data_IF_558262940709
#
_entry.id   IF_558262940709
#
_cell.length_a   1.000
_cell.length_b   1.000
_cell.length_c   1.000
_cell.angle_alpha   90.00
_cell.angle_beta   90.00
_cell.angle_gamma   90.00
#
_symmetry.space_group_name_H-M   'P 1'
#
loop_
_entity.id
_entity.type
_entity.pdbx_description
1 polymer ?
#
# COMPACT_ATOMS: atom_id res chain seq x y z
N UNK A 1 -14.89 -9.08 -36.74
CA UNK A 1 -15.71 -8.25 -35.75
C UNK A 1 -16.05 -8.71 -34.51
N UNK A 2 -15.98 -8.11 -33.01
CA UNK A 2 -15.94 -8.68 -32.11
C UNK A 2 -17.11 -8.15 -31.68
N UNK A 3 -18.51 -9.37 -31.51
CA UNK A 3 -19.48 -9.24 -30.65
C UNK A 3 -19.39 -8.78 -29.53
N UNK A 4 -20.42 -8.11 -29.04
CA UNK A 4 -20.32 -7.18 -28.33
C UNK A 4 -20.77 -8.22 -27.12
N UNK A 5 -19.74 -8.22 -26.35
CA UNK A 5 -19.76 -9.23 -24.83
C UNK A 5 -20.94 -8.69 -24.32
N UNK A 6 -22.22 -9.04 -23.90
CA UNK A 6 -22.92 -8.07 -22.99
C UNK A 6 -22.11 -8.22 -21.39
N UNK A 7 -22.30 -7.04 -21.05
CA UNK A 7 -21.43 -6.75 -19.68
C UNK A 7 -22.45 -6.71 -18.94
N UNK A 8 -22.34 -8.21 -18.37
CA UNK A 8 -23.28 -8.85 -17.07
C UNK A 8 -22.73 -8.12 -15.96
N UNK A 9 -23.14 -7.43 -15.05
CA UNK A 9 -22.80 -6.70 -13.79
C UNK A 9 -22.49 -8.15 -12.78
N UNK A 10 -21.57 -7.34 -12.01
CA UNK A 10 -20.99 -8.67 -11.33
C UNK A 10 -21.63 -8.44 -9.96
N UNK A 11 -21.48 -9.19 -8.87
CA UNK A 11 -22.08 -9.49 -8.05
C UNK A 11 -20.94 -9.21 -6.73
N UNK A 12 -19.57 -9.31 -7.14
CA UNK A 12 -18.39 -9.00 -6.10
C UNK A 12 -17.25 -8.65 -6.94
N UNK A 13 -16.40 -7.64 -6.79
CA UNK A 13 -15.44 -6.71 -7.52
C UNK A 13 -14.24 -7.01 -6.21
N UNK A 14 -13.10 -7.33 -6.55
CA UNK A 14 -12.29 -7.82 -5.68
C UNK A 14 -11.30 -6.76 -6.02
N UNK A 15 -10.06 -6.12 -4.87
CA UNK A 15 -8.99 -5.22 -5.53
C UNK A 15 -7.88 -5.74 -4.06
N UNK A 16 -7.21 -5.57 -4.83
CA UNK A 16 -6.21 -6.11 -3.70
C UNK A 16 -4.52 -5.17 -4.65
N UNK A 17 -3.80 -4.48 -3.20
CA UNK A 17 -2.83 -4.29 -3.56
C UNK A 17 -2.45 -3.23 -4.97
N UNK A 18 -2.98 -2.86 -4.77
CA UNK A 18 -3.20 -1.56 -6.16
C UNK A 18 -2.21 -0.43 -5.45
N UNK A 19 -2.03 0.24 -4.61
CA UNK A 19 -1.73 1.31 -4.18
C UNK A 19 -0.44 1.62 -5.36
N UNK A 20 -0.57 3.09 -5.78
CA UNK A 20 0.33 3.03 -6.90
C UNK A 20 -0.12 2.83 -8.24
N UNK A 21 -1.26 2.19 -8.61
CA UNK A 21 -1.62 1.77 -9.66
C UNK A 21 -2.35 2.43 -10.49
N UNK A 22 -2.89 3.15 -9.77
CA UNK A 22 -3.93 4.76 -10.35
C UNK A 22 -4.02 5.79 -10.16
N UNK A 23 -4.12 6.77 -11.30
CA UNK A 23 -3.49 8.13 -11.03
C UNK A 23 -4.89 8.82 -10.79
N UNK A 24 -6.23 8.18 -11.16
CA UNK A 24 -7.73 8.74 -10.79
C UNK A 24 -8.52 7.18 -10.21
N UNK A 25 -8.22 7.17 -9.01
CA UNK A 25 -8.55 6.19 -7.84
C UNK A 25 -10.55 6.06 -8.32
N UNK A 26 -10.87 7.52 -7.79
CA UNK A 26 -12.62 7.92 -7.76
C UNK A 26 -13.11 7.11 -9.36
N UNK A 27 -12.57 7.67 -10.51
CA UNK A 27 -12.84 6.88 -11.66
C UNK A 27 -12.49 5.05 -11.30
N UNK A 28 -11.61 4.66 -10.64
CA UNK A 28 -12.33 3.16 -10.67
C UNK A 28 -13.52 2.70 -9.69
N UNK A 29 -13.08 3.43 -8.67
CA UNK A 29 -14.36 3.40 -7.72
C UNK A 29 -16.05 2.96 -8.21
N UNK A 30 -16.01 4.16 -9.40
CA UNK A 30 -17.22 4.59 -10.72
C UNK A 30 -17.36 3.52 -11.17
N UNK A 31 -16.64 3.05 -11.87
CA UNK A 31 -16.35 1.78 -12.76
C UNK A 31 -16.74 0.79 -11.85
N UNK A 32 -16.25 0.24 -10.86
CA UNK A 32 -17.01 -0.80 -9.83
C UNK A 32 -18.43 -0.70 -9.33
N UNK A 33 -18.61 0.31 -9.01
CA UNK A 33 -19.69 1.00 -8.70
C UNK A 33 -21.12 0.41 -9.99
N UNK A 34 -20.71 1.20 -11.59
CA UNK A 34 -21.56 1.01 -12.46
C UNK A 34 -21.43 -0.63 -12.98
N UNK A 35 -20.46 -1.40 -12.42
CA UNK A 35 -20.39 -2.88 -13.03
C UNK A 35 -21.16 -3.29 -11.52
N UNK A 36 -21.57 -3.56 -10.96
CA UNK A 36 -22.27 -4.08 -10.16
C UNK A 36 -23.78 -4.08 -9.92
N UNK A 37 -24.40 -5.12 -9.35
CA UNK A 37 -25.69 -5.56 -9.41
C UNK A 37 -26.27 -4.69 -8.20
N UNK A 38 -27.42 -4.46 -8.11
CA UNK A 38 -27.69 -4.01 -6.86
C UNK A 38 -27.64 -5.04 -5.84
N UNK A 39 -26.81 -4.48 -4.45
CA UNK A 39 -26.42 -5.36 -3.44
C UNK A 39 -25.40 -5.88 -3.96
N UNK A 40 -24.76 -5.24 -4.53
CA UNK A 40 -23.36 -6.44 -4.80
C UNK A 40 -22.11 -5.67 -3.93
N UNK A 41 -21.17 -6.11 -4.10
CA UNK A 41 -20.29 -5.71 -2.93
C UNK A 41 -18.95 -5.65 -3.73
N UNK A 42 -17.74 -4.01 -3.49
CA UNK A 42 -16.80 -3.62 -3.79
C UNK A 42 -15.79 -3.51 -2.72
N UNK A 43 -14.99 -4.61 -2.55
CA UNK A 43 -14.01 -4.97 -1.30
C UNK A 43 -12.48 -4.44 -1.89
N UNK A 44 -11.35 -3.40 -1.13
CA UNK A 44 -10.44 -2.87 -1.54
C UNK A 44 -9.54 -3.38 -0.32
N UNK A 45 -8.46 -3.68 -0.75
CA UNK A 45 -7.34 -4.58 0.16
C UNK A 45 -6.21 -3.71 -0.19
N UNK A 46 -5.43 -2.90 0.37
CA UNK A 46 -4.25 -2.27 0.18
C UNK A 46 -3.38 -2.05 1.72
N UNK A 47 -2.10 -1.12 0.80
CA UNK A 47 -1.19 -1.11 2.22
C UNK A 47 -1.46 0.96 2.25
N UNK A 48 -1.34 0.78 3.81
CA UNK A 48 -1.02 2.19 4.25
C UNK A 48 0.14 2.50 4.56
N UNK A 49 0.80 3.75 3.51
CA UNK A 49 2.20 4.01 3.68
C UNK A 49 1.48 5.90 4.15
N UNK A 50 2.69 6.27 4.98
CA UNK A 50 3.90 5.42 5.93
C UNK A 50 3.06 4.78 6.83
N UNK A 51 3.82 3.30 7.35
CA UNK A 51 2.63 2.82 8.69
C UNK A 51 2.96 2.96 9.67
N UNK A 52 2.27 2.48 10.66
CA UNK A 52 1.61 3.24 11.78
C UNK A 52 2.49 2.18 12.89
N UNK A 53 3.09 3.26 13.88
CA UNK A 53 3.69 2.48 15.03
C UNK A 53 3.38 3.51 16.24
N UNK A 54 2.32 2.16 16.99
CA UNK A 54 1.37 2.21 18.05
C UNK A 54 2.41 2.72 19.46
N UNK A 55 3.75 2.23 19.53
CA UNK A 55 4.40 2.12 20.71
C UNK A 55 5.84 3.40 21.10
N UNK A 56 5.94 3.61 19.36
CA UNK A 56 6.74 4.73 19.33
C UNK A 56 8.48 4.12 19.17
N UNK A 57 8.90 2.46 19.03
CA UNK A 57 9.78 1.85 18.55
C UNK A 57 10.47 2.11 17.69
N UNK A 58 9.62 3.05 16.63
CA UNK A 58 10.23 3.47 15.44
C UNK A 58 10.30 4.70 15.37
N UNK A 59 11.56 6.01 15.52
CA UNK A 59 11.90 7.09 15.49
C UNK A 59 11.50 7.66 14.40
N UNK A 60 11.17 8.51 14.11
CA UNK A 60 11.09 9.71 13.16
C UNK A 60 12.57 9.74 12.20
N UNK A 61 13.35 9.32 12.82
CA UNK A 61 14.92 9.36 12.71
C UNK A 61 14.95 8.10 11.51
N UNK A 62 14.30 7.15 12.21
CA UNK A 62 14.50 5.59 11.80
C UNK A 62 14.55 5.67 9.84
N UNK A 63 15.54 4.88 9.01
CA UNK A 63 15.73 4.76 7.49
C UNK A 63 14.34 4.20 7.71
N UNK A 64 13.67 3.51 7.76
CA UNK A 64 12.69 2.83 7.51
C UNK A 64 11.47 4.14 7.60
N UNK A 65 11.37 5.11 8.33
CA UNK A 65 10.56 5.88 7.92
C UNK A 65 11.05 6.96 7.31
N UNK A 66 12.41 7.68 6.53
CA UNK A 66 12.54 7.86 5.61
C UNK A 66 12.34 7.43 4.49
N UNK A 67 12.00 6.06 4.31
CA UNK A 67 12.20 5.35 3.00
C UNK A 67 10.41 5.54 2.29
N UNK A 68 9.94 5.07 3.65
CA UNK A 68 8.23 5.07 3.22
C UNK A 68 7.77 6.72 2.72
N UNK A 69 8.13 7.62 3.42
CA UNK A 69 8.33 9.26 2.96
C UNK A 69 8.54 9.26 1.81
N UNK A 70 9.39 9.06 1.32
CA UNK A 70 10.22 9.50 0.12
C UNK A 70 9.68 8.60 -0.50
N UNK A 71 9.11 7.58 -0.80
CA UNK A 71 8.14 6.76 -1.65
C UNK A 71 7.07 7.47 -1.39
N UNK A 72 6.12 7.78 -0.49
CA UNK A 72 5.17 8.62 -0.46
C UNK A 72 4.99 9.79 -1.56
N UNK A 73 6.49 10.73 -1.15
CA UNK A 73 6.01 11.87 -1.61
C UNK A 73 6.40 11.85 -3.11
N UNK A 74 7.21 11.08 -3.68
CA UNK A 74 7.70 10.49 -5.61
C UNK A 74 6.34 9.62 -5.95
N UNK A 75 5.47 8.89 -5.06
CA UNK A 75 4.45 8.64 -6.05
C UNK A 75 3.10 9.37 -5.91
N UNK A 76 3.07 10.45 -5.16
CA UNK A 76 2.27 11.48 -5.02
C UNK A 76 2.42 12.50 -6.24
N UNK A 77 3.82 13.05 -6.23
CA UNK A 77 4.43 14.03 -7.35
C UNK A 77 3.90 13.49 -9.15
N UNK A 78 4.06 12.11 -9.35
CA UNK A 78 3.65 11.44 -10.44
C UNK A 78 1.94 11.71 -10.58
N UNK A 79 1.27 11.33 -9.32
CA UNK A 79 0.04 11.42 -9.46
C UNK A 79 -0.65 10.32 -9.23
N UNK A 80 0.30 9.33 -8.56
CA UNK A 80 -0.02 7.99 -8.27
C UNK A 80 -0.07 7.80 -6.98
N UNK A 81 -0.66 8.16 -6.10
CA UNK A 81 -0.39 7.73 -4.18
C UNK A 81 0.14 6.38 -4.11
N UNK A 82 0.91 6.37 -3.14
CA UNK A 82 0.91 5.14 -2.35
C UNK A 82 0.01 5.17 -1.14
N UNK A 83 -0.63 6.12 -0.72
CA UNK A 83 -1.17 6.72 0.46
C UNK A 83 -2.72 6.56 0.01
N UNK A 84 -3.51 6.31 -0.09
CA UNK A 84 -4.65 6.31 -1.12
C UNK A 84 -6.11 5.78 -0.01
N UNK A 85 -5.43 5.16 0.71
CA UNK A 85 -6.57 4.11 1.17
C UNK A 85 -7.12 4.52 2.27
N UNK A 86 -7.12 5.33 2.80
CA UNK A 86 -7.52 6.08 4.41
C UNK A 86 -9.12 7.68 3.07
N UNK A 87 -8.30 8.30 1.90
CA UNK A 87 -9.17 9.19 1.42
C UNK A 87 -10.14 8.08 0.56
N UNK A 88 -10.01 6.84 0.24
CA UNK A 88 -10.69 6.20 -0.81
C UNK A 88 -12.49 5.71 0.59
N UNK A 89 -12.46 5.98 1.64
CA UNK A 89 -13.95 5.68 2.29
C UNK A 89 -15.10 7.10 1.81
N UNK A 90 -14.42 8.24 0.99
CA UNK A 90 -15.01 9.50 0.70
C UNK A 90 -15.66 9.27 -0.33
N UNK A 91 -14.63 8.96 -1.54
CA UNK A 91 -15.14 8.58 -2.77
C UNK A 91 -15.65 7.36 -2.56
N UNK A 92 -15.91 6.17 -1.97
CA UNK A 92 -16.72 5.73 -2.00
C UNK A 92 -18.28 5.92 -1.36
N UNK A 93 -18.35 6.74 -0.39
CA UNK A 93 -19.38 7.29 -0.30
C UNK A 93 -19.93 8.33 -1.32
N UNK A 94 -19.37 8.76 -1.89
CA UNK A 94 -19.53 9.99 -3.05
C UNK A 94 -20.10 9.41 -4.27
N UNK A 95 -19.85 8.05 -4.45
CA UNK A 95 -20.26 7.61 -5.98
C UNK A 95 -21.43 6.75 -5.74
N UNK A 96 -22.03 6.41 -4.09
CA UNK A 96 -22.90 6.09 -3.78
C UNK A 96 -22.65 4.67 -3.06
N UNK A 97 -21.58 4.28 -2.87
CA UNK A 97 -21.80 2.83 -1.97
C UNK A 97 -22.14 2.91 -0.58
N UNK A 98 -23.09 2.39 0.17
CA UNK A 98 -23.55 2.00 1.41
C UNK A 98 -22.85 0.80 2.06
N UNK A 99 -22.96 1.06 3.29
CA UNK A 99 -22.58 0.17 4.42
C UNK A 99 -21.40 -0.35 4.25
N UNK A 100 -20.18 1.02 4.02
CA UNK A 100 -18.93 0.99 3.93
C UNK A 100 -18.34 0.23 5.31
N UNK A 101 -17.72 -0.65 5.05
CA UNK A 101 -16.93 -0.46 6.23
C UNK A 101 -14.83 -0.99 6.13
N UNK A 102 -14.47 0.22 7.38
CA UNK A 102 -12.85 -0.06 7.24
C UNK A 102 -12.95 -0.77 7.92
N UNK A 103 -11.77 -1.71 7.95
CA UNK A 103 -11.10 -2.65 8.50
C UNK A 103 -9.73 -2.43 8.73
N UNK A 104 -8.57 -2.43 9.55
CA UNK A 104 -7.42 -2.11 9.99
C UNK A 104 -6.77 -3.68 10.23
N UNK A 105 -5.62 -3.65 9.46
CA UNK A 105 -5.04 -4.87 10.62
C UNK A 105 -3.49 -4.64 10.42
N UNK A 106 -2.78 -5.44 11.41
CA UNK A 106 -1.63 -5.49 11.61
C UNK A 106 -0.88 -5.98 10.68
N UNK A 107 0.35 -5.43 9.99
CA UNK A 107 1.09 -6.01 9.28
C UNK A 107 2.55 -5.98 9.69
N UNK A 108 2.64 -6.56 10.54
CA UNK A 108 4.21 -6.78 10.81
C UNK A 108 5.70 -6.58 9.56
N UNK A 109 6.56 -5.57 9.99
CA UNK A 109 7.81 -5.59 8.69
C UNK A 109 8.57 -7.31 9.59
N UNK A 110 8.29 -7.70 10.68
CA UNK A 110 9.42 -8.44 11.03
C UNK A 110 8.65 -9.16 12.41
N UNK A 111 9.31 -10.33 12.97
CA UNK A 111 8.63 -11.40 14.03
C UNK A 111 8.94 -11.01 15.16
N UNK A 112 8.20 -9.21 15.51
CA UNK A 112 8.58 -9.08 16.59
C UNK A 112 7.38 -9.67 17.83
N UNK A 113 5.69 -9.36 16.74
CA UNK A 113 4.61 -10.21 17.89
C UNK A 113 4.87 -11.00 18.51
N UNK A 114 4.01 -10.96 19.44
CA UNK A 114 4.16 -12.81 20.29
C UNK A 114 2.87 -13.87 19.68
N UNK A 115 1.67 -13.02 19.11
CA UNK A 115 1.08 -14.50 18.13
C UNK A 115 1.63 -15.13 17.28
N UNK A 116 1.55 -15.89 16.66
CA UNK A 116 2.18 -17.10 16.01
C UNK A 116 1.48 -16.71 14.80
N UNK A 117 0.36 -16.01 14.75
CA UNK A 117 0.28 -15.33 13.24
C UNK A 117 0.76 -14.58 12.55
N UNK A 118 0.73 -13.75 13.56
CA UNK A 118 1.17 -12.12 13.15
C UNK A 118 3.15 -12.02 13.19
N UNK A 119 3.27 -13.33 13.80
CA UNK A 119 5.22 -14.13 13.92
C UNK A 119 5.22 -13.86 12.51
N UNK A 120 4.22 -15.17 11.92
CA UNK A 120 4.25 -15.63 10.71
C UNK A 120 4.67 -14.50 9.56
N UNK A 121 3.50 -13.66 9.03
CA UNK A 121 3.24 -12.92 8.68
C UNK A 121 4.42 -11.74 8.84
N UNK A 122 5.00 -11.41 9.35
CA UNK A 122 6.45 -10.68 9.62
C UNK A 122 7.44 -10.64 9.26
N UNK A 123 7.73 -12.20 9.19
CA UNK A 123 8.70 -13.06 8.82
C UNK A 123 8.95 -13.29 6.63
N UNK A 124 7.19 -13.78 7.19
CA UNK A 124 7.12 -12.98 5.57
C UNK A 124 7.26 -11.87 4.56
N UNK A 125 7.33 -10.79 5.56
CA UNK A 125 7.00 -9.24 4.75
C UNK A 125 8.79 -8.89 5.19
N UNK A 126 9.41 -9.77 6.44
CA UNK A 126 10.84 -9.19 6.42
C UNK A 126 11.43 -9.66 5.03
N UNK A 127 11.08 -10.45 4.83
CA UNK A 127 11.70 -11.78 3.63
C UNK A 127 11.69 -10.83 2.56
N UNK A 128 10.22 -10.28 2.36
CA UNK A 128 9.61 -9.48 1.03
C UNK A 128 10.72 -8.43 0.50
N UNK A 129 10.78 -8.09 1.67
CA UNK A 129 11.43 -6.51 2.12
C UNK A 129 12.48 -6.70 1.67
N UNK A 130 13.49 -7.45 2.36
CA UNK A 130 14.62 -7.74 1.91
C UNK A 130 15.34 -8.22 0.63
N UNK A 131 14.61 -8.74 -0.25
CA UNK A 131 14.43 -8.70 -1.54
C UNK A 131 14.02 -7.78 -2.39
N UNK A 132 13.07 -7.18 -1.96
CA UNK A 132 12.23 -6.17 -2.78
C UNK A 132 12.28 -4.59 -2.62
N UNK A 133 13.33 -4.33 -1.99
CA UNK A 133 13.45 -2.79 -1.13
C UNK A 133 14.11 -2.25 -2.55
N UNK A 134 14.97 -2.86 -3.46
CA UNK A 134 15.37 -1.72 -4.48
C UNK A 134 14.37 -1.47 -5.43
N UNK A 135 13.27 -2.96 -6.06
CA UNK A 135 12.37 -2.65 -6.63
C UNK A 135 11.50 -1.67 -6.64
N UNK A 136 10.95 -1.36 -5.53
CA UNK A 136 9.83 -0.42 -4.60
C UNK A 136 10.58 0.79 -5.00
N UNK A 137 11.82 1.03 -4.87
CA UNK A 137 12.71 2.95 -4.30
C UNK A 137 13.15 3.16 -5.65
N UNK A 138 13.74 2.32 -6.94
CA UNK A 138 14.90 2.87 -7.88
C UNK A 138 13.91 3.94 -8.71
N UNK A 139 13.29 3.03 -9.55
CA UNK A 139 11.98 4.07 -10.68
C UNK A 139 11.49 5.17 -9.50
N UNK A 140 10.99 5.50 -8.31
CA UNK A 140 10.58 6.33 -7.96
C UNK A 140 11.70 7.69 -6.92
N UNK A 141 12.67 6.99 -6.85
CA UNK A 141 13.31 8.07 -5.86
C UNK A 141 14.73 8.71 -7.07
N UNK A 142 14.58 7.80 -8.13
CA UNK A 142 16.11 7.93 -9.11
C UNK A 142 15.32 9.07 -10.10
N UNK A 143 14.07 8.45 -10.95
CA UNK A 143 13.51 9.22 -11.93
C UNK A 143 12.86 10.59 -11.56
N UNK A 144 12.06 10.41 -10.38
CA UNK A 144 10.92 11.42 -9.98
C UNK A 144 12.23 12.35 -9.09
N UNK A 145 12.38 11.73 -8.02
CA UNK A 145 13.32 12.79 -7.23
C UNK A 145 14.86 13.14 -7.43
N UNK A 146 15.33 12.08 -8.34
CA UNK A 146 16.47 12.74 -8.71
C UNK A 146 17.87 12.91 -7.52
N UNK A 147 17.28 11.35 -7.06
CA UNK A 147 18.47 10.47 -6.21
C UNK A 147 19.29 10.01 -7.13
N UNK A 148 20.71 9.53 -6.84
CA UNK A 148 21.54 8.66 -7.42
C UNK A 148 21.15 7.20 -6.93
N UNK A 149 21.49 6.30 -7.96
CA UNK A 149 21.27 4.95 -7.69
C UNK A 149 22.11 4.48 -6.14
N UNK A 150 23.60 5.08 -5.92
CA UNK A 150 24.16 4.49 -5.00
C UNK A 150 23.26 5.20 -3.60
N UNK A 151 22.63 6.78 -3.58
CA UNK A 151 22.04 7.08 -2.18
C UNK A 151 20.57 5.99 -2.11
N UNK A 152 19.93 5.63 -3.38
CA UNK A 152 19.20 4.41 -3.09
C UNK A 152 19.48 3.46 -2.34
N UNK A 153 20.24 2.74 -3.00
CA UNK A 153 20.68 1.79 -2.50
C UNK A 153 21.27 1.75 -0.97
N UNK A 154 22.45 2.67 -0.33
CA UNK A 154 22.60 2.96 0.63
C UNK A 154 21.30 2.97 1.48
N UNK A 155 20.06 3.82 1.66
CA UNK A 155 18.99 3.65 2.01
C UNK A 155 18.42 2.76 2.01
N UNK A 156 18.08 1.85 1.15
CA UNK A 156 17.99 0.48 1.11
C UNK A 156 18.44 -0.57 2.19
N UNK A 157 20.09 -0.69 1.80
CA UNK A 157 20.79 -1.01 3.07
C UNK A 157 20.64 -0.66 4.82
N UNK A 158 20.22 0.71 5.20
CA UNK A 158 19.64 0.91 6.12
C UNK A 158 18.38 0.21 6.80
N UNK A 159 16.90 0.42 5.52
CA UNK A 159 16.34 0.16 5.78
C UNK A 159 16.16 -1.57 6.19
N UNK A 160 17.28 -2.30 5.33
CA UNK A 160 17.19 -3.65 5.95
C UNK A 160 17.88 -4.62 7.16
N UNK A 161 18.61 -3.85 8.19
CA UNK A 161 19.12 -3.51 9.45
C UNK A 161 17.75 -3.18 10.21
N UNK A 162 17.17 -2.34 9.69
CA UNK A 162 16.35 -1.85 10.26
C UNK A 162 14.90 -2.95 10.29
N UNK A 163 14.85 -3.25 9.20
CA UNK A 163 13.43 -4.73 8.95
C UNK A 163 13.81 -5.37 9.82
N UNK A 164 14.68 -5.94 10.11
CA UNK A 164 15.11 -7.31 11.11
C UNK A 164 15.38 -7.00 12.74
N UNK A 165 15.30 -5.79 12.76
CA UNK A 165 15.39 -5.80 13.87
C UNK A 165 14.32 -5.38 14.78
N UNK A 166 14.08 -6.72 15.53
CA UNK A 166 12.71 -6.88 16.36
C UNK A 166 12.13 -6.19 17.85
N UNK A 167 13.44 -4.98 17.71
CA UNK A 167 13.23 -3.72 18.84
C UNK A 167 12.22 -2.81 18.03
N UNK A 168 12.17 -2.79 16.78
CA UNK A 168 11.41 -2.08 16.12
C UNK A 168 9.95 -2.81 15.37
N UNK A 169 8.61 -2.00 16.17
CA UNK A 169 7.71 -2.61 15.99
C UNK A 169 6.61 -1.95 14.79
N UNK A 170 7.41 -1.85 13.45
CA UNK A 170 7.12 -1.30 12.27
C UNK A 170 6.12 -2.72 11.67
#
# INVERSE_FOLDING_TARGET
MYEDIPVTPLDYIFNRSVAGSWSDFRSIIQKAYDNLEPGGYFEIQDLELPSCCDDGTVPPTAALHRWQNALVDASNEIGRPLNYAPSSLDDLRDVGFVEIRHRVFQWPFNSWPEDPKLKEIGRWNCANLDMGLEGFSLALMTRVKGWTRDAVEELCEEVKREVVDTRLHA
#
